data_IF_013512932868
#
_entry.id   IF_013512932868
#
_cell.length_a   1.000
_cell.length_b   1.000
_cell.length_c   1.000
_cell.angle_alpha   90.00
_cell.angle_beta   90.00
_cell.angle_gamma   90.00
#
_symmetry.space_group_name_H-M   'P 1'
#
loop_
_entity.id
_entity.type
_entity.pdbx_description
1 polymer ?
#
# COMPACT_ATOMS: atom_id res chain seq x y z
N UNK A 1 -28.66 -6.49 -26.52
CA UNK A 1 -28.25 -7.80 -26.80
C UNK A 1 -26.53 -6.43 -27.74
N UNK A 2 -25.41 -7.08 -26.65
CA UNK A 2 -24.49 -5.85 -27.06
C UNK A 2 -23.38 -6.47 -27.74
N UNK A 3 -23.08 -5.64 -28.93
CA UNK A 3 -21.61 -6.28 -29.77
C UNK A 3 -20.25 -6.76 -29.30
N UNK A 4 -19.98 -8.01 -29.63
CA UNK A 4 -18.68 -8.92 -29.22
C UNK A 4 -17.78 -7.54 -29.58
N UNK A 5 -17.68 -6.92 -30.80
CA UNK A 5 -16.23 -5.98 -30.53
C UNK A 5 -16.29 -4.58 -30.32
N UNK A 6 -17.14 -4.48 -29.38
CA UNK A 6 -17.32 -3.37 -28.46
C UNK A 6 -16.33 -3.78 -27.34
N UNK A 7 -14.74 -2.71 -27.94
CA UNK A 7 -13.99 -3.07 -26.46
C UNK A 7 -14.64 -2.23 -24.79
N UNK A 8 -14.92 -3.35 -24.31
CA UNK A 8 -15.42 -2.85 -22.72
C UNK A 8 -14.23 -2.54 -22.11
N UNK A 9 -14.68 -1.16 -22.33
CA UNK A 9 -13.92 0.29 -21.41
C UNK A 9 -13.02 -0.80 -20.00
N UNK A 10 -12.71 -1.58 -19.90
CA UNK A 10 -11.99 -2.24 -18.49
C UNK A 10 -11.30 -0.96 -17.71
N UNK A 11 -11.74 -0.67 -16.91
CA UNK A 11 -11.94 0.48 -16.07
C UNK A 11 -10.90 -0.55 -14.54
N UNK A 12 -10.28 0.41 -13.77
CA UNK A 12 -9.06 -0.20 -12.50
C UNK A 12 -9.77 -0.69 -11.72
N UNK A 13 -10.71 -0.93 -11.47
CA UNK A 13 -12.03 -1.91 -11.11
C UNK A 13 -11.74 -3.34 -11.49
N UNK A 14 -11.88 -3.35 -12.77
CA UNK A 14 -11.73 -4.39 -13.63
C UNK A 14 -10.96 -5.32 -13.01
N UNK A 15 -9.55 -4.72 -13.36
CA UNK A 15 -8.48 -5.56 -13.06
C UNK A 15 -7.68 -6.12 -11.53
N UNK A 16 -8.37 -5.47 -10.60
CA UNK A 16 -8.10 -5.53 -8.88
C UNK A 16 -9.04 -7.32 -9.22
N UNK A 17 -7.79 -8.16 -8.66
CA UNK A 17 -8.06 -9.83 -8.76
C UNK A 17 -8.37 -10.36 -9.97
N UNK A 18 -8.17 -9.61 -10.86
CA UNK A 18 -8.16 -10.56 -12.51
C UNK A 18 -7.07 -10.08 -13.48
N UNK A 19 -6.06 -9.89 -13.12
CA UNK A 19 -4.50 -9.47 -13.57
C UNK A 19 -3.60 -9.17 -12.77
N UNK A 20 -2.21 -9.81 -13.26
CA UNK A 20 -0.73 -9.37 -13.01
C UNK A 20 -0.61 -8.21 -12.57
N UNK A 21 -1.63 -6.96 -12.16
CA UNK A 21 -1.23 -5.40 -12.09
C UNK A 21 -2.44 -5.34 -10.82
N UNK A 22 -1.40 -4.61 -9.76
CA UNK A 22 -2.35 -3.68 -8.49
C UNK A 22 -2.12 -2.68 -8.10
N UNK A 23 -3.04 -1.64 -8.01
CA UNK A 23 -3.03 0.07 -7.88
C UNK A 23 -2.79 0.23 -6.43
N UNK A 24 -1.32 0.73 -5.86
CA UNK A 24 -2.13 1.58 -4.48
C UNK A 24 -2.08 3.26 -4.82
N UNK A 25 -2.61 3.51 -3.82
CA UNK A 25 -3.05 4.96 -3.44
C UNK A 25 -1.62 5.79 -2.43
N UNK A 26 -1.03 6.30 -2.55
CA UNK A 26 -0.20 7.35 -1.79
C UNK A 26 -1.08 8.98 -1.87
N UNK A 27 -0.62 9.51 -1.00
CA UNK A 27 -0.39 11.19 -0.90
C UNK A 27 0.76 11.87 -1.27
N UNK A 28 1.25 13.14 -2.28
CA UNK A 28 2.16 13.57 -2.03
C UNK A 28 2.46 14.15 -0.36
N UNK A 29 3.16 13.93 -0.12
CA UNK A 29 3.68 15.02 1.33
C UNK A 29 4.30 15.82 1.06
N UNK A 30 3.96 17.14 2.14
CA UNK A 30 4.91 18.01 2.20
C UNK A 30 5.97 18.04 2.52
N UNK A 31 7.55 18.66 1.67
CA UNK A 31 8.28 18.09 1.64
C UNK A 31 9.42 16.81 1.29
N UNK A 32 7.95 15.93 1.35
CA UNK A 32 8.67 14.79 0.58
C UNK A 32 9.64 14.56 -0.63
N UNK A 33 9.79 13.64 -1.26
CA UNK A 33 10.93 13.20 -2.42
C UNK A 33 9.76 13.22 -3.84
N UNK A 34 8.68 13.08 -3.60
CA UNK A 34 7.85 13.67 -5.23
C UNK A 34 7.33 15.30 -4.98
N UNK A 35 7.12 16.00 -3.60
CA UNK A 35 6.73 17.28 -3.59
C UNK A 35 7.80 18.13 -4.79
N UNK A 36 7.15 18.95 -5.77
CA UNK A 36 7.74 19.63 -6.95
C UNK A 36 8.38 19.24 -7.58
N UNK A 37 8.47 17.62 -7.53
CA UNK A 37 9.30 16.83 -9.04
C UNK A 37 8.49 17.07 -10.06
N UNK A 38 8.68 17.03 -11.41
CA UNK A 38 8.55 16.83 -12.81
C UNK A 38 8.27 14.73 -12.61
N UNK A 39 7.20 14.05 -13.04
CA UNK A 39 6.96 13.09 -13.32
C UNK A 39 8.11 12.12 -14.05
N UNK A 40 8.91 12.91 -15.24
CA UNK A 40 10.69 12.29 -15.79
C UNK A 40 11.39 12.62 -14.47
N UNK A 41 11.74 13.50 -13.59
CA UNK A 41 12.25 13.41 -12.81
C UNK A 41 12.76 12.41 -11.71
N UNK A 42 11.23 11.94 -11.44
CA UNK A 42 11.47 10.80 -10.55
C UNK A 42 11.98 9.48 -10.79
N UNK A 43 13.05 8.91 -10.21
CA UNK A 43 13.76 7.58 -10.15
C UNK A 43 12.77 6.33 -9.97
N UNK A 44 12.06 6.01 -10.25
CA UNK A 44 10.52 4.72 -9.97
C UNK A 44 11.46 3.57 -10.84
N UNK A 45 11.60 2.34 -10.18
CA UNK A 45 11.89 1.22 -11.38
C UNK A 45 11.05 1.42 -12.02
N UNK A 46 11.44 0.61 -13.40
CA UNK A 46 10.99 0.33 -14.42
C UNK A 46 9.36 -0.24 -14.67
N UNK A 47 9.28 -0.95 -13.48
CA UNK A 47 8.02 -1.78 -13.10
C UNK A 47 7.04 -1.18 -12.65
N UNK A 48 7.28 -0.49 -11.78
CA UNK A 48 6.55 0.63 -11.10
C UNK A 48 5.99 2.06 -12.07
N UNK A 49 4.74 2.60 -12.29
CA UNK A 49 3.68 3.54 -13.37
C UNK A 49 3.13 3.95 -12.63
N UNK A 50 3.02 5.91 -12.56
CA UNK A 50 2.17 6.47 -12.03
C UNK A 50 0.61 6.36 -12.69
N UNK A 51 -0.08 5.61 -12.50
CA UNK A 51 -1.53 5.36 -13.59
C UNK A 51 -1.98 6.59 -13.64
N UNK A 52 -2.45 7.55 -12.61
CA UNK A 52 -3.26 8.54 -13.00
C UNK A 52 -2.80 9.57 -11.24
N UNK A 53 -2.98 11.15 -11.59
CA UNK A 53 -2.83 11.35 -10.37
C UNK A 53 -3.97 12.63 -10.22
N UNK A 54 -4.33 12.89 -9.26
CA UNK A 54 -5.42 13.49 -8.96
C UNK A 54 -5.19 14.88 -7.73
N UNK A 55 -6.18 15.63 -8.01
CA UNK A 55 -5.84 17.15 -7.63
C UNK A 55 -6.63 17.75 -7.58
N UNK A 56 -7.29 18.19 -6.21
CA UNK A 56 -8.60 18.90 -6.36
C UNK A 56 -9.73 18.04 -6.58
N UNK A 57 -9.58 16.92 -6.36
CA UNK A 57 -10.93 15.61 -6.94
C UNK A 57 -10.88 15.87 -8.79
N UNK A 58 -10.03 16.26 -9.23
CA UNK A 58 -9.84 16.15 -10.70
C UNK A 58 -8.86 15.20 -11.16
N UNK A 59 -8.99 14.43 -12.14
CA UNK A 59 -8.06 13.35 -12.84
C UNK A 59 -6.79 14.63 -13.58
N UNK A 60 -5.92 14.16 -13.83
CA UNK A 60 -4.70 14.53 -14.41
C UNK A 60 -3.98 13.89 -14.96
N UNK A 61 -3.22 13.57 -16.47
CA UNK A 61 -2.66 13.13 -17.38
C UNK A 61 -1.23 12.81 -16.47
N UNK A 62 -0.79 11.63 -16.19
CA UNK A 62 0.59 11.67 -15.84
C UNK A 62 1.61 11.23 -16.67
N UNK A 63 1.66 12.64 -17.65
CA UNK A 63 3.03 12.83 -18.64
C UNK A 63 4.31 13.28 -17.78
N UNK A 64 5.53 12.94 -18.34
CA UNK A 64 6.55 13.32 -17.73
C UNK A 64 7.24 14.84 -17.46
N UNK A 65 5.93 15.62 -18.08
CA UNK A 65 6.08 17.29 -17.40
C UNK A 65 5.68 17.62 -16.44
N UNK A 66 4.64 16.69 -15.59
CA UNK A 66 3.68 16.77 -14.70
C UNK A 66 4.44 17.55 -13.75
N UNK A 67 4.24 18.20 -12.99
CA UNK A 67 4.79 18.48 -11.28
C UNK A 67 3.85 18.24 -10.64
N UNK A 68 4.33 17.25 -9.75
CA UNK A 68 3.51 16.61 -8.59
C UNK A 68 3.78 18.28 -7.75
N UNK A 69 2.28 18.50 -6.75
CA UNK A 69 2.37 18.81 -5.87
C UNK A 69 2.01 18.05 -4.45
N UNK A 70 2.72 18.92 -3.52
CA UNK A 70 1.55 17.99 -2.29
C UNK A 70 0.33 17.84 -2.05
N UNK A 71 -0.49 17.33 -1.49
CA UNK A 71 -1.52 16.53 -1.62
C UNK A 71 -2.20 16.28 -2.59
N UNK A 72 -1.47 16.34 -3.87
CA UNK A 72 -1.40 14.98 -4.79
C UNK A 72 -1.70 13.72 -4.64
N UNK A 73 -3.15 13.22 -4.79
CA UNK A 73 -2.91 11.72 -4.55
C UNK A 73 -2.33 10.95 -5.96
N UNK A 74 -1.72 10.33 -5.82
CA UNK A 74 -0.84 9.34 -6.79
C UNK A 74 -1.31 7.97 -6.86
N UNK A 75 -2.04 7.74 -7.70
CA UNK A 75 -2.23 6.22 -8.10
C UNK A 75 -0.73 5.09 -8.98
N UNK A 76 -0.32 4.49 -8.45
CA UNK A 76 0.27 3.84 -8.50
C UNK A 76 0.15 2.43 -9.28
N UNK A 77 0.52 2.06 -10.37
CA UNK A 77 0.52 0.26 -10.68
C UNK A 77 1.72 -0.04 -11.21
N UNK A 78 1.75 -1.47 -10.51
CA UNK A 78 3.10 -2.33 -10.72
C UNK A 78 2.46 -3.55 -10.73
N UNK A 79 3.85 -4.83 -10.84
CA UNK A 79 3.05 -6.10 -11.21
C UNK A 79 2.49 -6.77 -9.29
N UNK A 80 1.44 -7.63 -9.21
CA UNK A 80 1.16 -7.80 -8.08
C UNK A 80 2.25 -9.08 -8.04
N UNK A 81 2.47 -8.84 -6.29
CA UNK A 81 3.18 -9.68 -5.96
C UNK A 81 2.49 -10.74 -5.15
N UNK A 82 2.04 -12.07 -5.48
CA UNK A 82 2.18 -13.10 -5.04
C UNK A 82 2.87 -14.06 -4.37
N UNK A 83 2.69 -14.22 -2.78
CA UNK A 83 3.74 -15.04 -2.14
C UNK A 83 3.42 -16.21 -2.53
N UNK A 84 4.10 -17.26 -3.23
CA UNK A 84 3.65 -18.41 -3.38
C UNK A 84 3.82 -19.34 -2.27
N UNK A 85 4.32 -19.01 -1.19
CA UNK A 85 4.85 -20.37 0.21
C UNK A 85 3.82 -19.49 1.39
N UNK A 86 3.52 -18.32 1.38
CA UNK A 86 2.45 -18.04 2.31
C UNK A 86 3.56 -18.21 3.84
N UNK A 87 4.54 -18.48 4.30
CA UNK A 87 5.10 -18.76 5.00
C UNK A 87 5.82 -17.38 6.34
N UNK A 88 6.20 -16.81 5.18
CA UNK A 88 6.70 -15.79 5.86
C UNK A 88 5.91 -13.89 6.48
N UNK A 89 4.30 -14.27 5.54
CA UNK A 89 3.88 -13.51 6.01
C UNK A 89 2.17 -14.01 6.54
N UNK A 90 1.82 -13.68 8.63
CA UNK A 90 0.91 -14.17 9.49
C UNK A 90 -0.13 -13.33 9.68
N UNK A 91 -1.07 -12.99 8.66
CA UNK A 91 -1.94 -12.22 9.60
C UNK A 91 -3.01 -13.23 10.73
N UNK A 92 -2.89 -12.17 11.67
CA UNK A 92 -3.71 -12.44 12.86
C UNK A 92 -4.53 -11.27 13.59
N UNK A 93 -5.61 -11.98 14.01
CA UNK A 93 -7.04 -10.46 14.62
C UNK A 93 -6.66 -10.37 15.98
N UNK A 94 -6.12 -9.34 16.83
CA UNK A 94 -5.98 -8.95 18.36
C UNK A 94 -7.43 -9.40 19.29
N UNK A 95 -7.12 -10.38 19.67
CA UNK A 95 -8.46 -10.35 20.68
C UNK A 95 -8.13 -9.75 21.86
N UNK A 96 -9.24 -9.73 22.76
CA UNK A 96 -9.35 -8.45 24.04
C UNK A 96 -8.40 -9.19 24.93
N UNK A 97 -7.76 -10.08 24.67
CA UNK A 97 -7.02 -11.08 25.77
C UNK A 97 -5.68 -11.50 25.23
N UNK A 98 -5.29 -10.61 24.19
CA UNK A 98 -3.90 -10.76 23.54
C UNK A 98 -2.78 -10.06 23.93
N UNK A 99 -1.70 -10.59 24.13
CA UNK A 99 -0.60 -9.97 24.77
C UNK A 99 -0.23 -8.50 24.28
N UNK A 100 -0.62 -8.19 22.92
CA UNK A 100 -0.17 -7.16 22.33
C UNK A 100 -1.33 -6.07 22.66
N UNK A 101 -2.48 -6.27 23.28
CA UNK A 101 -3.74 -5.72 23.06
C UNK A 101 -3.23 -4.46 24.05
N UNK A 102 -3.47 -3.19 23.80
CA UNK A 102 -3.16 -1.72 24.38
C UNK A 102 -1.61 -1.77 24.37
N UNK A 103 -0.73 -2.42 23.63
CA UNK A 103 0.61 -1.83 23.47
C UNK A 103 1.09 -1.19 22.66
N UNK A 104 1.42 -0.10 22.43
CA UNK A 104 2.53 0.97 21.51
C UNK A 104 3.56 -0.95 21.00
N UNK A 105 3.44 -0.26 19.63
CA UNK A 105 4.52 -1.21 18.74
C UNK A 105 6.28 -0.71 19.16
N UNK A 106 6.53 -0.39 19.40
CA UNK A 106 7.59 0.53 20.12
C UNK A 106 8.03 -0.85 21.57
N UNK A 107 6.89 -0.84 22.11
CA UNK A 107 7.10 -1.24 23.54
C UNK A 107 7.30 -3.37 23.43
N UNK A 108 6.96 -3.72 22.18
CA UNK A 108 7.12 -5.01 21.98
C UNK A 108 8.42 -5.68 21.69
N UNK A 109 8.89 -6.34 22.15
CA UNK A 109 10.38 -7.14 22.43
C UNK A 109 9.96 -7.97 21.45
N UNK A 110 10.02 -7.21 19.92
CA UNK A 110 9.91 -8.40 18.78
C UNK A 110 11.37 -8.74 18.50
N UNK A 111 11.53 -9.88 18.29
CA UNK A 111 13.30 -10.59 17.44
C UNK A 111 13.49 -9.91 16.39
N UNK A 112 14.54 -9.88 15.96
CA UNK A 112 15.07 -9.12 14.71
C UNK A 112 14.24 -9.59 13.36
N UNK A 113 13.92 -11.08 13.23
CA UNK A 113 13.58 -11.45 11.74
C UNK A 113 11.97 -11.27 12.11
N UNK A 114 11.49 -10.41 13.36
CA UNK A 114 9.54 -10.02 13.15
C UNK A 114 9.96 -8.40 12.61
N UNK A 115 8.83 -8.31 11.72
CA UNK A 115 8.44 -6.67 11.69
C UNK A 115 6.72 -6.50 10.96
N UNK A 116 5.66 -6.15 11.82
CA UNK A 116 4.98 -5.54 12.01
C UNK A 116 5.00 -4.30 11.20
N UNK A 117 4.21 -5.20 9.60
CA UNK A 117 3.77 -4.42 8.07
C UNK A 117 2.89 -3.70 8.32
N UNK A 118 1.70 -4.31 8.77
CA UNK A 118 0.48 -2.77 9.19
C UNK A 118 -0.74 -3.31 9.84
N UNK A 119 -1.39 -2.89 10.36
CA UNK A 119 -2.18 -2.51 11.06
C UNK A 119 -3.66 -2.24 10.32
N UNK A 120 -4.69 -3.15 10.33
CA UNK A 120 -5.95 -3.18 9.64
C UNK A 120 -6.80 -2.96 10.79
N UNK A 121 -7.90 -1.80 11.19
CA UNK A 121 -8.60 -1.21 11.81
C UNK A 121 -9.66 -0.74 11.53
N UNK A 122 -11.08 -1.38 11.12
CA UNK A 122 -12.25 -0.83 10.69
C UNK A 122 -11.84 -0.29 9.16
N UNK A 123 -11.36 -1.44 8.33
CA UNK A 123 -10.91 -1.51 7.42
C UNK A 123 -10.15 -0.58 6.25
N UNK A 124 -9.29 0.28 7.41
CA UNK A 124 -8.35 1.31 6.74
C UNK A 124 -6.98 0.91 7.80
N UNK A 125 -5.64 0.88 6.66
CA UNK A 125 -4.57 0.30 6.66
C UNK A 125 -3.94 1.60 7.52
N UNK A 126 -3.22 1.29 9.26
CA UNK A 126 -2.91 2.46 9.64
C UNK A 126 -1.01 1.64 9.31
N UNK A 127 -0.17 2.94 9.55
CA UNK A 127 1.26 2.85 9.31
C UNK A 127 1.24 2.14 11.14
N UNK A 128 2.30 0.90 10.65
CA UNK A 128 2.69 0.73 11.90
C UNK A 128 3.84 1.02 12.37
N UNK A 129 3.73 1.75 12.93
CA UNK A 129 4.76 2.78 13.56
C UNK A 129 5.29 2.48 15.12
N UNK A 130 6.58 2.87 15.86
CA UNK A 130 6.21 2.92 17.31
C UNK A 130 5.40 3.44 18.13
N UNK A 131 5.05 4.86 17.44
CA UNK A 131 3.49 5.26 18.63
C UNK A 131 2.12 4.46 18.37
N UNK A 132 2.32 3.78 17.21
CA UNK A 132 0.90 2.88 17.03
C UNK A 132 0.68 1.61 18.33
N UNK A 133 -0.46 2.52 18.95
CA UNK A 133 -1.60 1.45 19.54
C UNK A 133 -1.95 0.47 19.32
N UNK A 134 -1.81 -1.20 19.75
CA UNK A 134 -2.81 -2.06 19.45
C UNK A 134 -3.58 -2.00 20.08
N UNK A 135 -4.95 -1.85 19.45
CA UNK A 135 -6.27 -2.31 20.08
C UNK A 135 -7.20 -3.63 19.98
N UNK A 136 -8.25 -4.17 20.69
CA UNK A 136 -8.94 -5.23 19.89
C UNK A 136 -9.49 -4.92 18.42
N UNK A 137 -9.44 -5.91 18.08
CA UNK A 137 -10.44 -6.30 16.49
C UNK A 137 -8.82 -5.71 15.20
N UNK A 138 -7.72 -5.21 16.05
CA UNK A 138 -6.77 -4.74 14.94
C UNK A 138 -6.34 -5.94 14.14
N UNK A 139 -6.52 -6.20 12.61
CA UNK A 139 -5.65 -7.28 11.81
C UNK A 139 -4.71 -6.84 11.70
N UNK A 140 -3.50 -7.60 12.32
CA UNK A 140 -2.22 -7.31 12.13
C UNK A 140 -1.43 -8.06 11.37
N UNK A 141 -0.54 -7.94 10.38
CA UNK A 141 0.04 -8.21 9.46
C UNK A 141 1.20 -8.20 9.91
N UNK A 142 2.20 -9.59 10.05
CA UNK A 142 3.25 -9.85 10.92
C UNK A 142 4.49 -10.31 9.35
N UNK A 143 5.21 -9.98 9.26
CA UNK A 143 6.16 -10.26 8.51
C UNK A 143 7.37 -11.30 9.64
N UNK A 144 7.55 -12.68 9.53
CA UNK A 144 8.50 -13.68 10.52
C UNK A 144 9.52 -14.18 9.31
N UNK A 145 10.82 -13.63 8.99
CA UNK A 145 11.53 -14.36 8.41
C UNK A 145 12.23 -15.19 9.01
N UNK A 146 13.31 -16.30 8.24
CA UNK A 146 14.00 -17.45 8.57
C UNK A 146 15.03 -17.24 10.00
N UNK A 147 15.33 -17.58 11.21
CA UNK A 147 15.96 -17.69 11.70
C UNK A 147 17.18 -18.15 11.14
N UNK A 148 18.25 -16.42 10.71
CA UNK A 148 19.56 -17.73 10.47
C UNK A 148 20.12 -17.46 12.05
N UNK A 149 20.63 -19.16 12.13
CA UNK A 149 21.50 -19.39 12.91
C UNK A 149 23.09 -19.23 12.24
#
# INVERSE_FOLDING_TARGET
MIDPRNEVLRTFNYYVGKGNITFVKSVVDEGGILANRQIKDISLDKHLIIAKVIRDEKPLVPNGSLVLKPNDIIVWSGEEYFDPNGQDLIEFTVTEHHAWNHKYIRDLNLPDNKLIISINRNDEIIPATGSTMIQTDDRVLLFKGKNTK
#
